data_IF_403533714411
#
_entry.id   IF_403533714411
#
_cell.length_a   1.000
_cell.length_b   1.000
_cell.length_c   1.000
_cell.angle_alpha   90.00
_cell.angle_beta   90.00
_cell.angle_gamma   90.00
#
_symmetry.space_group_name_H-M   'P 1'
#
loop_
_entity.id
_entity.type
_entity.pdbx_description
1 polymer ?
#
# COMPACT_ATOMS: atom_id res chain seq x y z
N UNK A 1 24.44 3.37 -5.25
CA UNK A 1 22.93 3.50 -5.44
C UNK A 1 22.31 2.59 -4.63
N UNK A 2 21.44 3.42 -3.15
CA UNK A 2 21.09 2.21 -2.65
C UNK A 2 19.55 1.27 -2.99
N UNK A 3 19.92 0.13 -3.46
CA UNK A 3 18.15 -0.12 -4.31
C UNK A 3 17.87 -0.49 -2.81
N UNK A 4 16.58 0.25 -3.05
CA UNK A 4 15.29 0.06 -1.71
C UNK A 4 14.40 -0.92 -2.30
N UNK A 5 13.68 -1.18 -1.96
CA UNK A 5 13.03 -2.20 -1.93
C UNK A 5 11.52 -2.47 -0.62
N UNK A 6 10.44 -2.35 -1.46
CA UNK A 6 9.37 -2.16 -0.43
C UNK A 6 8.44 -3.15 -0.78
N UNK A 7 8.15 -3.99 0.73
CA UNK A 7 7.22 -4.99 0.16
C UNK A 7 5.48 -4.66 0.30
N UNK A 8 4.70 -4.38 -0.61
CA UNK A 8 3.69 -4.45 -0.40
C UNK A 8 2.71 -5.11 -0.49
N UNK A 9 1.68 -5.53 0.27
CA UNK A 9 0.65 -6.78 0.64
C UNK A 9 -0.84 -5.86 -0.01
N UNK A 10 -1.39 -6.64 -0.92
CA UNK A 10 -2.67 -6.41 -1.08
C UNK A 10 -3.92 -7.48 -0.86
N UNK A 11 -4.67 -7.26 -0.05
CA UNK A 11 -5.88 -8.99 0.03
C UNK A 11 -7.24 -8.11 -0.81
N UNK A 12 -7.83 -8.63 -1.63
CA UNK A 12 -8.92 -8.52 -2.00
C UNK A 12 -9.86 -9.76 -1.60
N UNK A 13 -10.79 -9.53 -0.93
CA UNK A 13 -11.92 -10.75 -0.98
C UNK A 13 -13.46 -10.51 -0.76
N UNK A 14 -13.81 -10.68 -2.30
CA UNK A 14 -15.00 -10.36 -2.79
C UNK A 14 -15.83 -11.31 -1.22
N UNK A 15 -16.58 -10.57 -0.52
CA UNK A 15 -17.48 -11.22 0.41
C UNK A 15 -18.99 -11.96 0.32
N UNK A 16 -19.11 -10.75 -1.33
CA UNK A 16 -20.55 -11.02 -1.83
C UNK A 16 -20.49 -10.57 -3.38
N UNK A 17 -21.08 -11.06 -3.93
CA UNK A 17 -21.14 -10.57 -5.64
C UNK A 17 -21.40 -9.17 -5.41
N UNK A 18 -21.78 -8.40 -4.32
CA UNK A 18 -22.39 -6.97 -4.36
C UNK A 18 -21.35 -6.12 -3.34
N UNK A 19 -20.15 -6.97 -2.86
CA UNK A 19 -19.73 -6.68 -1.82
C UNK A 19 -18.14 -7.23 -2.10
N UNK A 20 -17.29 -5.94 -2.02
CA UNK A 20 -15.39 -6.09 -1.81
C UNK A 20 -15.25 -5.95 -0.91
N UNK A 21 -14.20 -6.44 -0.04
CA UNK A 21 -13.39 -5.72 1.08
C UNK A 21 -12.17 -6.07 0.59
N UNK A 22 -11.56 -5.03 0.30
CA UNK A 22 -10.08 -4.64 -0.15
C UNK A 22 -9.03 -4.22 1.25
N UNK A 23 -7.77 -4.78 1.47
CA UNK A 23 -7.10 -4.14 2.59
C UNK A 23 -5.63 -4.32 1.71
N UNK A 24 -4.74 -2.51 1.78
CA UNK A 24 -3.85 -3.30 1.08
C UNK A 24 -2.55 -2.45 2.62
N UNK A 25 -1.63 -2.98 2.79
CA UNK A 25 -0.40 -2.26 3.21
C UNK A 25 0.61 -2.41 2.40
N UNK A 26 1.23 -1.32 2.43
CA UNK A 26 2.32 -0.82 1.41
C UNK A 26 3.17 -0.37 2.17
N UNK A 27 4.51 -0.57 2.00
CA UNK A 27 6.01 0.00 2.24
C UNK A 27 5.96 -1.11 3.77
N UNK A 28 5.79 -2.51 4.18
CA UNK A 28 5.64 -2.95 5.16
C UNK A 28 7.33 -2.95 6.11
N UNK A 29 7.93 -3.38 4.97
CA UNK A 29 9.91 -3.01 5.85
C UNK A 29 9.81 -1.67 5.94
N UNK A 30 9.13 -0.59 6.40
CA UNK A 30 9.60 1.02 7.06
C UNK A 30 11.13 1.39 5.94
N UNK A 31 11.25 1.50 4.69
CA UNK A 31 11.98 1.30 3.82
C UNK A 31 11.96 3.01 3.52
N UNK A 32 12.15 4.26 4.59
CA UNK A 32 12.68 5.27 4.80
C UNK A 32 13.72 5.27 3.25
N UNK A 33 13.34 5.61 1.90
CA UNK A 33 14.12 6.31 1.00
C UNK A 33 13.82 7.72 0.34
N UNK A 34 14.97 8.14 0.39
CA UNK A 34 15.24 9.77 -0.30
C UNK A 34 15.62 9.67 -1.76
N UNK A 35 14.74 10.16 -2.44
CA UNK A 35 14.93 10.18 -3.67
C UNK A 35 16.52 11.00 -4.10
N UNK A 36 17.58 10.57 -4.27
CA UNK A 36 18.29 11.43 -4.50
C UNK A 36 17.93 12.77 -5.53
N UNK A 37 18.49 14.09 -4.70
CA UNK A 37 17.94 15.20 -4.99
C UNK A 37 16.19 15.32 -5.13
N UNK A 38 14.99 14.77 -4.46
CA UNK A 38 14.16 15.39 -4.14
C UNK A 38 13.94 15.62 -2.63
N UNK A 39 13.51 16.93 -2.14
CA UNK A 39 12.94 16.96 -0.46
C UNK A 39 11.84 15.92 0.00
N UNK A 40 11.40 15.54 -1.00
CA UNK A 40 9.93 14.77 -0.47
C UNK A 40 10.65 13.39 0.14
N UNK A 41 10.08 13.06 1.18
CA UNK A 41 10.77 11.67 1.39
C UNK A 41 9.58 10.84 1.20
N UNK A 42 9.30 9.69 0.89
CA UNK A 42 8.74 8.50 0.63
C UNK A 42 7.81 8.86 1.48
N UNK A 43 6.63 8.41 1.89
CA UNK A 43 5.28 7.65 2.67
C UNK A 43 5.86 6.89 3.00
N UNK A 44 6.12 6.61 4.67
CA UNK A 44 6.51 5.30 5.43
C UNK A 44 5.73 4.08 5.17
N UNK A 45 4.92 3.61 6.54
CA UNK A 45 3.95 2.71 5.93
C UNK A 45 2.65 3.48 5.56
N UNK A 46 1.88 2.96 5.13
CA UNK A 46 0.67 3.45 4.37
C UNK A 46 -0.34 2.25 4.65
N UNK A 47 -1.56 2.36 5.16
CA UNK A 47 -2.29 1.60 5.70
C UNK A 47 -4.09 1.76 4.93
N UNK A 48 -3.88 0.79 3.32
CA UNK A 48 -5.20 1.03 2.84
C UNK A 48 -6.17 0.12 3.14
N UNK A 49 -7.70 0.74 3.18
CA UNK A 49 -8.63 -0.60 3.35
C UNK A 49 -9.98 0.55 3.14
N UNK A 50 -10.24 -0.46 1.67
CA UNK A 50 -11.65 -0.17 1.16
C UNK A 50 -12.29 -1.31 0.90
N UNK A 51 -13.85 -0.89 1.01
CA UNK A 51 -15.23 -1.87 0.83
C UNK A 51 -15.29 -0.87 -0.19
N UNK A 52 -16.07 -1.55 -1.08
CA UNK A 52 -16.53 -1.58 -2.60
C UNK A 52 -17.63 -2.45 -2.63
N UNK A 53 -19.22 -1.66 -2.66
CA UNK A 53 -20.44 -1.91 -2.88
C UNK A 53 -20.93 -1.81 -4.25
N UNK A 54 -21.12 -2.92 -4.82
CA UNK A 54 -21.61 -2.57 -6.23
C UNK A 54 -23.20 -3.40 -6.60
N UNK A 55 -24.14 -1.82 -6.47
CA UNK A 55 -25.49 -2.00 -6.39
C UNK A 55 -26.03 -2.75 -8.12
#
# INVERSE_FOLDING_TARGET
SPAWYTLNFKAIYPFHTNWTVSAGVENLTDQRYRPYSAGLVAPGRNLLFAVQAHF
#
